data_IF_479900164007
#
_entry.id   IF_479900164007
#
_cell.length_a   1.000
_cell.length_b   1.000
_cell.length_c   1.000
_cell.angle_alpha   90.00
_cell.angle_beta   90.00
_cell.angle_gamma   90.00
#
_symmetry.space_group_name_H-M   'P 1'
#
loop_
_entity.id
_entity.type
_entity.pdbx_description
1 polymer ?
#
# COMPACT_ATOMS: atom_id res chain seq x y z
N UNK A 1 -78.58 35.62 -28.31
CA UNK A 1 -77.83 36.58 -29.21
C UNK A 1 -76.95 36.20 -29.36
N UNK A 2 -76.42 35.13 -30.65
CA UNK A 2 -75.38 35.61 -31.58
C UNK A 2 -74.20 36.40 -31.10
N UNK A 3 -73.01 35.67 -31.08
CA UNK A 3 -71.95 34.67 -31.11
C UNK A 3 -70.25 35.00 -30.90
N UNK A 4 -69.45 34.29 -31.26
CA UNK A 4 -67.80 34.17 -32.17
C UNK A 4 -66.58 33.88 -31.09
N UNK A 5 -66.31 33.52 -31.60
CA UNK A 5 -65.65 31.96 -32.29
C UNK A 5 -64.49 31.39 -32.47
N UNK A 6 -64.66 30.43 -32.84
CA UNK A 6 -63.99 29.10 -34.12
C UNK A 6 -62.36 28.73 -33.33
N UNK A 7 -62.15 27.58 -32.35
CA UNK A 7 -61.57 26.28 -32.66
C UNK A 7 -59.91 26.40 -32.28
N UNK A 8 -59.31 25.91 -32.28
CA UNK A 8 -58.06 25.16 -32.95
C UNK A 8 -58.02 23.67 -31.72
N UNK A 9 -57.94 22.61 -32.26
CA UNK A 9 -57.30 21.31 -31.72
C UNK A 9 -55.89 21.32 -32.19
N UNK A 10 -55.01 21.28 -31.61
CA UNK A 10 -52.94 21.04 -31.54
C UNK A 10 -53.23 19.88 -31.01
N UNK A 11 -52.68 18.62 -31.34
CA UNK A 11 -52.19 17.47 -30.75
C UNK A 11 -50.59 17.88 -30.87
N UNK A 12 -50.02 17.94 -29.47
CA UNK A 12 -48.38 17.98 -28.64
C UNK A 12 -47.77 16.62 -28.30
N UNK A 13 -47.02 16.24 -29.51
CA UNK A 13 -46.51 14.87 -29.50
C UNK A 13 -45.52 14.99 -28.20
N UNK A 14 -45.42 13.46 -27.51
CA UNK A 14 -44.30 12.94 -26.96
C UNK A 14 -43.38 13.18 -27.42
N UNK A 15 -42.51 14.33 -27.38
CA UNK A 15 -40.62 14.53 -27.40
C UNK A 15 -40.64 13.90 -26.28
N UNK A 16 -39.82 12.54 -26.08
CA UNK A 16 -38.73 11.69 -25.37
C UNK A 16 -37.70 12.72 -25.58
N UNK A 17 -37.05 13.30 -24.48
CA UNK A 17 -35.19 13.60 -24.33
C UNK A 17 -34.78 12.52 -25.01
N UNK A 18 -34.23 12.39 -26.12
CA UNK A 18 -33.03 11.29 -26.54
C UNK A 18 -31.82 11.81 -25.86
N UNK A 19 -31.57 11.55 -24.57
CA UNK A 19 -30.17 11.33 -24.01
C UNK A 19 -29.27 10.85 -24.84
N UNK A 20 -28.54 11.88 -25.76
CA UNK A 20 -27.51 11.73 -26.35
C UNK A 20 -26.41 11.41 -24.82
N UNK A 21 -25.87 10.15 -24.76
CA UNK A 21 -24.17 10.32 -24.00
C UNK A 21 -23.47 10.94 -24.88
N UNK A 22 -23.14 11.78 -25.07
CA UNK A 22 -21.75 12.08 -25.62
C UNK A 22 -20.84 11.28 -24.59
N UNK A 23 -20.05 10.40 -24.82
CA UNK A 23 -18.71 10.08 -24.55
C UNK A 23 -17.94 11.01 -25.47
N UNK A 24 -17.67 12.47 -24.15
CA UNK A 24 -16.41 12.50 -24.68
C UNK A 24 -15.22 11.53 -24.85
N UNK A 25 -14.68 11.35 -26.24
CA UNK A 25 -13.29 10.39 -25.97
C UNK A 25 -12.62 11.42 -25.43
N UNK A 26 -12.06 10.48 -24.10
CA UNK A 26 -11.16 11.23 -23.25
C UNK A 26 -9.68 11.02 -24.41
N UNK A 27 -10.08 12.15 -25.07
CA UNK A 27 -8.14 12.48 -25.50
C UNK A 27 -7.13 11.88 -24.49
N UNK A 28 -6.78 11.09 -24.58
CA UNK A 28 -5.43 10.76 -24.22
C UNK A 28 -4.15 12.10 -23.62
N UNK A 29 -4.42 12.43 -22.59
CA UNK A 29 -3.52 13.18 -21.84
C UNK A 29 -2.52 12.69 -21.89
N UNK A 30 -1.77 12.10 -22.83
CA UNK A 30 -0.09 11.41 -22.93
C UNK A 30 0.35 12.03 -21.95
N UNK A 31 0.63 11.61 -20.84
CA UNK A 31 0.90 11.47 -19.26
C UNK A 31 2.12 12.95 -19.96
N UNK A 32 2.00 13.87 -19.83
CA UNK A 32 2.85 15.42 -19.63
C UNK A 32 3.82 14.83 -18.56
N UNK A 33 5.18 14.66 -18.70
CA UNK A 33 5.88 15.23 -17.71
C UNK A 33 5.97 16.26 -17.23
N UNK A 34 4.92 16.23 -16.05
CA UNK A 34 4.97 17.11 -15.04
C UNK A 34 6.30 17.90 -14.48
N UNK A 35 6.85 18.76 -15.04
CA UNK A 35 8.43 18.92 -14.69
C UNK A 35 7.89 19.31 -12.86
N UNK A 36 8.65 19.32 -12.31
CA UNK A 36 9.35 18.55 -10.88
C UNK A 36 10.53 19.79 -10.73
N UNK A 37 9.97 21.60 -10.67
CA UNK A 37 10.87 22.53 -11.38
C UNK A 37 12.58 22.62 -9.80
N UNK A 38 11.34 22.51 -9.12
CA UNK A 38 12.54 21.99 -7.52
C UNK A 38 13.79 20.76 -7.72
N UNK A 39 13.69 20.26 -8.49
CA UNK A 39 14.63 18.91 -9.11
C UNK A 39 15.45 19.40 -9.93
N UNK A 40 15.28 20.28 -10.51
CA UNK A 40 16.43 21.24 -11.51
C UNK A 40 17.64 21.92 -11.15
N UNK A 41 17.66 22.10 -10.39
CA UNK A 41 18.44 23.34 -9.59
C UNK A 41 19.17 22.77 -7.71
N UNK A 42 18.93 21.52 -7.88
CA UNK A 42 19.93 21.04 -6.40
C UNK A 42 21.17 21.17 -7.24
N UNK A 43 21.89 21.42 -6.40
CA UNK A 43 23.88 21.54 -6.02
C UNK A 43 24.52 20.28 -6.27
N UNK A 44 24.18 18.36 -6.72
CA UNK A 44 24.38 17.69 -7.15
C UNK A 44 24.73 17.16 -7.85
N UNK A 45 25.10 18.06 -9.16
CA UNK A 45 25.57 17.35 -10.62
C UNK A 45 27.24 17.07 -10.52
N UNK A 46 27.67 16.18 -9.09
CA UNK A 46 29.19 16.44 -9.06
C UNK A 46 29.17 14.54 -9.54
N UNK A 47 28.11 13.79 -9.82
CA UNK A 47 27.71 12.56 -10.52
C UNK A 47 28.11 13.06 -12.24
N UNK A 48 29.40 12.16 -12.71
CA UNK A 48 29.79 12.86 -13.78
C UNK A 48 28.43 11.79 -14.89
N UNK A 49 27.41 12.36 -15.37
CA UNK A 49 26.51 12.13 -16.32
C UNK A 49 28.03 11.93 -16.87
N UNK A 50 27.93 10.53 -17.47
CA UNK A 50 29.01 9.89 -18.85
C UNK A 50 28.06 10.72 -20.05
N UNK A 51 29.05 11.35 -20.85
CA UNK A 51 28.08 12.09 -21.76
C UNK A 51 27.43 10.92 -22.63
N UNK A 52 27.47 9.94 -22.43
CA UNK A 52 26.46 8.35 -23.19
C UNK A 52 25.88 7.92 -22.78
N UNK A 53 25.88 8.25 -20.82
CA UNK A 53 25.79 7.03 -19.81
C UNK A 53 25.04 6.37 -19.33
N UNK A 54 23.81 5.70 -20.33
CA UNK A 54 23.16 4.52 -20.21
C UNK A 54 24.25 3.21 -20.45
N UNK A 55 23.91 1.98 -19.64
CA UNK A 55 24.64 0.78 -19.97
C UNK A 55 24.03 0.65 -21.14
N UNK A 56 24.31 1.09 -22.54
CA UNK A 56 23.80 0.72 -23.86
C UNK A 56 24.43 -0.89 -24.01
N UNK A 57 22.91 -1.64 -24.13
CA UNK A 57 22.65 -2.91 -23.68
C UNK A 57 23.11 -4.11 -22.83
N UNK A 58 23.47 -3.68 -21.71
CA UNK A 58 23.56 -4.41 -20.27
C UNK A 58 22.16 -5.38 -20.11
N UNK A 59 22.12 -6.40 -19.83
CA UNK A 59 21.48 -7.36 -19.40
C UNK A 59 21.22 -7.38 -18.16
N UNK A 60 20.01 -6.55 -17.59
CA UNK A 60 19.46 -7.10 -16.21
C UNK A 60 19.41 -8.31 -14.87
N UNK A 61 20.55 -8.63 -14.91
CA UNK A 61 20.87 -10.31 -14.39
C UNK A 61 21.18 -10.16 -12.59
N UNK A 62 22.01 -11.88 -11.92
CA UNK A 62 22.16 -11.40 -10.78
C UNK A 62 23.40 -10.87 -10.27
N UNK A 63 24.16 -10.13 -11.55
CA UNK A 63 25.43 -9.51 -11.17
C UNK A 63 25.41 -8.19 -11.90
N UNK A 64 24.12 -7.73 -12.18
CA UNK A 64 23.84 -6.28 -12.90
C UNK A 64 22.54 -6.01 -12.86
N UNK A 65 22.53 -5.98 -11.23
CA UNK A 65 21.34 -5.64 -10.63
C UNK A 65 20.81 -3.97 -10.93
N UNK A 66 21.83 -3.38 -10.90
CA UNK A 66 21.75 -1.88 -10.93
C UNK A 66 21.13 -1.56 -12.58
N UNK A 67 21.17 -2.87 -13.56
CA UNK A 67 21.11 -2.25 -14.91
C UNK A 67 19.28 -2.52 -15.49
N UNK A 68 18.72 -1.81 -16.07
CA UNK A 68 17.37 -1.95 -16.80
C UNK A 68 16.89 -1.50 -18.19
N UNK A 69 18.25 -2.29 -19.03
CA UNK A 69 17.85 -2.09 -20.99
C UNK A 69 19.08 -0.79 -20.91
N UNK A 70 18.11 0.24 -21.41
CA UNK A 70 18.56 1.48 -21.76
C UNK A 70 17.88 2.24 -20.01
N UNK A 71 18.11 2.07 -19.07
CA UNK A 71 17.52 2.68 -18.01
C UNK A 71 18.35 2.00 -17.03
N UNK A 72 18.46 2.50 -15.69
CA UNK A 72 19.30 2.29 -14.82
C UNK A 72 18.75 2.42 -13.30
N UNK A 73 20.10 2.11 -12.38
CA UNK A 73 19.48 2.50 -10.99
C UNK A 73 19.98 4.30 -10.96
N UNK A 74 20.73 4.57 -11.62
CA UNK A 74 20.60 6.01 -11.40
C UNK A 74 19.87 6.99 -12.34
N UNK A 75 18.86 6.17 -13.03
CA UNK A 75 17.96 7.37 -13.66
C UNK A 75 16.84 7.29 -12.41
N UNK A 76 16.64 8.87 -12.41
CA UNK A 76 15.71 9.56 -11.58
C UNK A 76 13.99 9.29 -12.31
N UNK A 77 13.33 8.15 -11.44
CA UNK A 77 11.84 7.36 -11.60
C UNK A 77 11.19 8.58 -11.52
N UNK A 78 11.39 9.69 -11.41
CA UNK A 78 10.03 10.67 -10.88
C UNK A 78 10.32 11.99 -11.95
N UNK A 79 11.25 11.81 -12.91
CA UNK A 79 11.38 12.42 -14.15
C UNK A 79 11.30 11.82 -15.46
N UNK A 80 12.04 10.53 -15.12
CA UNK A 80 11.96 9.90 -16.34
C UNK A 80 11.45 8.13 -16.13
N UNK A 81 11.19 7.71 -17.26
CA UNK A 81 10.67 6.37 -16.79
C UNK A 81 10.52 5.60 -17.91
N UNK A 82 10.99 4.30 -18.75
CA UNK A 82 10.22 3.55 -19.19
C UNK A 82 8.99 3.46 -20.28
N UNK A 83 9.01 3.58 -21.57
CA UNK A 83 7.87 3.16 -21.77
C UNK A 83 7.77 2.24 -22.83
N UNK A 84 7.23 1.23 -22.11
CA UNK A 84 7.38 -0.70 -22.50
C UNK A 84 5.97 -0.59 -23.81
N UNK A 85 5.23 0.19 -24.01
CA UNK A 85 3.94 -0.34 -24.84
C UNK A 85 3.13 -1.36 -24.17
N UNK A 86 3.15 -1.81 -23.33
CA UNK A 86 2.75 -2.99 -22.46
C UNK A 86 1.68 -2.89 -21.52
N UNK A 87 0.68 -3.36 -21.94
CA UNK A 87 -0.82 -2.88 -20.25
C UNK A 87 -0.84 -4.73 -19.89
N UNK A 88 -0.23 -4.90 -18.72
CA UNK A 88 -0.57 -5.69 -17.93
C UNK A 88 -1.66 -5.76 -17.23
N UNK A 89 -2.57 -6.88 -17.04
CA UNK A 89 -4.14 -6.86 -17.01
C UNK A 89 -4.21 -7.84 -15.82
N UNK A 90 -5.12 -7.68 -14.90
CA UNK A 90 -5.34 -8.52 -13.36
C UNK A 90 -7.10 -8.28 -13.67
N UNK A 91 -7.80 -9.43 -12.98
CA UNK A 91 -9.27 -9.53 -12.18
C UNK A 91 -8.62 -9.79 -11.10
N UNK A 92 -9.68 -9.00 -10.10
CA UNK A 92 -9.60 -8.85 -8.62
C UNK A 92 -11.10 -9.69 -8.33
N UNK A 93 -11.21 -10.32 -7.95
CA UNK A 93 -12.63 -10.50 -7.31
C UNK A 93 -12.84 -11.02 -5.84
N UNK A 94 -13.21 -9.99 -5.16
CA UNK A 94 -13.66 -9.85 -3.55
C UNK A 94 -14.85 -10.31 -3.39
N UNK A 95 -15.03 -11.50 -2.64
CA UNK A 95 -15.69 -12.46 -1.95
C UNK A 95 -15.78 -12.52 -0.21
N UNK A 96 -16.68 -12.79 0.24
CA UNK A 96 -16.79 -13.03 1.18
C UNK A 96 -16.36 -14.81 1.61
N UNK A 97 -15.66 -14.72 3.06
CA UNK A 97 -15.80 -16.06 2.77
C UNK A 97 -15.24 -16.61 4.77
N UNK A 98 -15.02 -17.79 4.91
CA UNK A 98 -14.96 -18.02 6.60
C UNK A 98 -13.57 -18.46 6.10
N UNK A 99 -12.17 -18.60 7.14
CA UNK A 99 -11.10 -18.96 6.47
C UNK A 99 -10.63 -18.93 8.33
N UNK A 100 -9.38 -19.46 8.48
CA UNK A 100 -8.99 -19.88 9.29
C UNK A 100 -7.04 -19.50 9.53
N UNK A 101 -6.25 -18.54 9.15
CA UNK A 101 -5.01 -18.15 9.27
C UNK A 101 -4.17 -18.58 10.05
N UNK A 102 -4.51 -18.37 11.09
CA UNK A 102 -3.88 -19.07 12.29
C UNK A 102 -4.45 -20.04 12.84
N UNK A 103 -5.32 -20.74 12.23
CA UNK A 103 -6.31 -21.64 12.83
C UNK A 103 -7.24 -21.40 13.50
N UNK A 104 -7.72 -20.28 13.76
CA UNK A 104 -8.62 -19.77 14.45
C UNK A 104 -10.07 -19.06 13.50
N UNK A 105 -11.01 -20.31 12.98
CA UNK A 105 -12.40 -19.74 12.03
C UNK A 105 -12.70 -18.52 12.27
N UNK A 106 -12.58 -17.71 11.27
CA UNK A 106 -13.18 -15.98 11.72
C UNK A 106 -13.64 -16.02 9.78
N UNK A 107 -14.93 -14.52 9.67
CA UNK A 107 -15.47 -13.97 8.43
C UNK A 107 -13.92 -13.21 7.93
N UNK A 108 -13.86 -13.35 6.75
CA UNK A 108 -12.83 -12.34 6.38
C UNK A 108 -12.67 -12.03 4.92
N UNK A 109 -12.40 -11.91 4.25
CA UNK A 109 -12.58 -11.51 2.94
C UNK A 109 -11.15 -12.18 2.00
N UNK A 110 -11.45 -13.08 0.61
CA UNK A 110 -10.53 -13.47 -0.02
C UNK A 110 -10.36 -12.43 -1.40
N UNK A 111 -9.51 -12.66 -2.19
CA UNK A 111 -9.47 -11.73 -3.51
C UNK A 111 -8.98 -12.73 -4.13
N UNK A 112 -9.98 -13.60 -5.50
CA UNK A 112 -9.64 -14.22 -6.47
C UNK A 112 -9.42 -15.59 -5.92
N UNK A 113 -10.30 -16.15 -4.23
CA UNK A 113 -10.73 -17.07 -3.40
C UNK A 113 -9.25 -17.73 -2.44
N UNK A 114 -8.09 -16.42 -2.14
CA UNK A 114 -7.05 -16.71 -1.54
C UNK A 114 -6.96 -15.50 -0.44
N UNK A 115 -6.19 -15.85 0.56
CA UNK A 115 -5.54 -14.51 1.24
C UNK A 115 -4.47 -15.00 1.26
N UNK A 116 -3.18 -14.38 1.42
CA UNK A 116 -2.83 -13.03 0.95
C UNK A 116 -3.75 -12.72 -0.47
N UNK A 117 -4.04 -11.56 -0.94
CA UNK A 117 -4.47 -11.47 -2.26
C UNK A 117 -3.60 -12.28 -3.38
N UNK A 118 -3.69 -11.96 -4.77
CA UNK A 118 -2.67 -12.36 -5.78
C UNK A 118 -1.83 -11.35 -5.54
N UNK A 119 -0.41 -11.68 -5.91
CA UNK A 119 0.17 -10.71 -6.38
C UNK A 119 0.56 -10.01 -7.72
N UNK A 120 0.39 -8.89 -7.63
CA UNK A 120 0.50 -8.18 -9.34
C UNK A 120 1.99 -7.70 -9.45
N UNK A 121 2.41 -8.21 -10.65
CA UNK A 121 4.18 -8.16 -10.94
C UNK A 121 3.77 -7.64 -12.46
N UNK A 122 4.30 -6.57 -12.72
CA UNK A 122 4.69 -5.75 -13.29
C UNK A 122 5.89 -5.28 -13.75
N UNK A 123 6.43 -4.67 -15.15
CA UNK A 123 7.74 -4.10 -14.86
C UNK A 123 7.65 -2.34 -14.73
N UNK A 124 8.75 -1.85 -14.60
CA UNK A 124 8.97 -0.32 -14.78
C UNK A 124 8.34 0.30 -16.06
N UNK A 125 7.76 0.89 -15.83
CA UNK A 125 6.96 1.52 -17.51
C UNK A 125 6.15 0.92 -18.07
N UNK A 126 5.26 -0.23 -17.39
CA UNK A 126 4.37 -1.21 -18.09
C UNK A 126 3.15 0.05 -17.51
N UNK A 127 1.80 -0.21 -18.26
CA UNK A 127 0.64 0.30 -17.76
C UNK A 127 -0.38 -0.94 -17.52
N UNK A 128 -0.63 -0.82 -15.96
CA UNK A 128 -1.66 -1.62 -15.14
C UNK A 128 -3.44 -1.35 -16.19
N UNK A 129 -3.85 -2.08 -15.85
CA UNK A 129 -5.44 -2.47 -16.31
C UNK A 129 -6.01 -3.29 -15.05
N UNK A 130 -6.39 -3.03 -14.31
CA UNK A 130 -7.00 -4.03 -12.76
C UNK A 130 -8.39 -3.66 -12.83
N UNK A 131 -9.63 -5.05 -13.25
CA UNK A 131 -10.48 -5.49 -13.15
C UNK A 131 -11.09 -5.60 -11.62
N UNK A 132 -11.29 -4.54 -11.08
CA UNK A 132 -11.89 -5.39 -9.83
C UNK A 132 -13.57 -5.29 -9.30
N UNK A 133 -14.24 -6.82 -9.29
CA UNK A 133 -15.37 -6.83 -8.95
C UNK A 133 -15.54 -7.33 -7.26
N UNK A 134 -16.62 -6.28 -6.76
CA UNK A 134 -17.42 -6.49 -5.93
C UNK A 134 -18.33 -7.55 -5.59
N UNK A 135 -17.83 -9.09 -4.87
CA UNK A 135 -19.01 -9.76 -4.61
C UNK A 135 -19.45 -9.76 -2.98
N UNK A 136 -18.92 -8.47 -2.16
CA UNK A 136 -19.01 -8.49 -0.97
C UNK A 136 -20.75 -8.02 -1.18
N UNK A 137 -21.42 -8.60 0.03
CA UNK A 137 -22.92 -8.69 0.03
C UNK A 137 -23.54 -7.61 0.72
N UNK A 138 -22.75 -6.78 1.75
CA UNK A 138 -23.33 -5.82 2.29
C UNK A 138 -22.68 -4.43 1.91
N UNK A 139 -21.17 -4.33 1.96
CA UNK A 139 -20.17 -3.23 1.88
C UNK A 139 -19.78 -2.65 0.48
N UNK A 140 -19.60 -1.26 -0.14
CA UNK A 140 -19.12 -0.93 -1.01
C UNK A 140 -17.40 -1.48 -0.87
N UNK A 141 -16.94 -0.96 -1.44
CA UNK A 141 -15.66 -1.14 -1.92
C UNK A 141 -14.68 -0.48 -2.71
N UNK A 142 -13.17 0.23 -2.14
CA UNK A 142 -12.41 0.69 -3.63
C UNK A 142 -11.14 0.24 -2.89
N UNK A 143 -10.04 -0.03 -4.02
CA UNK A 143 -8.70 -0.49 -3.96
C UNK A 143 -7.92 0.31 -4.21
N UNK A 144 -7.08 0.85 -3.23
CA UNK A 144 -5.46 1.80 -3.45
C UNK A 144 -4.67 1.33 -3.95
N UNK A 145 -3.51 1.93 -4.22
CA UNK A 145 -2.70 1.39 -4.98
C UNK A 145 -1.32 2.24 -3.95
N UNK A 146 -1.03 1.65 -2.46
CA UNK A 146 -0.02 2.19 -1.90
C UNK A 146 0.76 2.87 -2.39
N UNK A 147 1.35 3.78 -2.37
CA UNK A 147 2.17 3.92 -2.87
C UNK A 147 2.71 4.39 -4.30
N UNK A 148 1.81 3.92 -5.05
CA UNK A 148 1.92 4.61 -6.43
C UNK A 148 1.75 5.83 -6.87
N UNK A 149 2.59 6.82 -7.57
CA UNK A 149 2.20 8.19 -7.56
C UNK A 149 1.15 9.14 -8.10
N UNK A 150 0.34 7.78 -8.94
CA UNK A 150 -0.71 8.24 -9.45
C UNK A 150 -0.54 9.87 -10.83
N UNK A 151 0.67 9.56 -10.94
CA UNK A 151 0.45 10.71 -12.18
C UNK A 151 -0.36 11.02 -13.04
N UNK A 152 -0.79 12.05 -13.14
CA UNK A 152 -1.58 12.06 -14.55
C UNK A 152 -3.43 11.50 -14.10
N UNK A 153 -3.20 10.46 -13.12
CA UNK A 153 -4.37 9.35 -13.44
C UNK A 153 -5.04 9.71 -11.22
N UNK A 154 -5.32 10.16 -10.99
CA UNK A 154 -5.83 10.93 -9.58
C UNK A 154 -6.95 10.12 -9.63
N UNK A 155 -7.76 9.39 -10.26
CA UNK A 155 -9.05 8.95 -10.65
C UNK A 155 -9.12 7.69 -10.16
N UNK A 156 -7.77 7.14 -10.34
CA UNK A 156 -7.84 5.71 -10.61
C UNK A 156 -7.47 5.31 -8.67
N UNK A 157 -7.00 6.10 -7.93
CA UNK A 157 -6.19 5.96 -6.55
C UNK A 157 -6.77 5.34 -6.20
N UNK A 158 -8.48 4.86 -5.80
CA UNK A 158 -8.57 4.25 -5.35
C UNK A 158 -9.44 4.84 -3.87
N UNK A 159 -9.50 5.82 -3.35
CA UNK A 159 -9.90 6.45 -2.23
C UNK A 159 -11.26 6.75 -2.01
N UNK A 160 -12.26 5.94 -1.57
CA UNK A 160 -13.18 6.31 -1.66
C UNK A 160 -13.97 7.88 -0.94
N UNK A 161 -14.58 8.53 -1.35
CA UNK A 161 -14.74 9.92 -0.62
C UNK A 161 -13.99 10.89 -1.17
N UNK A 162 -13.02 10.56 -1.89
CA UNK A 162 -11.97 11.46 -2.18
C UNK A 162 -11.54 11.23 -3.62
N UNK A 163 -11.28 10.29 -4.35
CA UNK A 163 -10.92 10.25 -5.90
C UNK A 163 -12.15 9.36 -6.45
N UNK A 164 -13.11 8.67 -5.69
CA UNK A 164 -14.10 7.75 -6.28
C UNK A 164 -15.48 8.08 -5.32
N UNK A 165 -16.17 7.12 -5.80
CA UNK A 165 -17.37 6.65 -5.02
C UNK A 165 -17.16 5.39 -4.57
N UNK A 166 -17.53 4.46 -3.58
CA UNK A 166 -17.23 3.06 -3.52
C UNK A 166 -18.12 1.92 -4.70
N UNK A 167 -17.16 1.33 -5.43
CA UNK A 167 -17.66 0.19 -5.64
C UNK A 167 -18.92 -0.42 -5.66
N UNK A 168 -20.28 -0.66 -5.60
CA UNK A 168 -21.33 -1.10 -4.79
C UNK A 168 -21.31 -2.72 -4.71
N UNK A 169 -21.83 -3.57 -3.95
CA UNK A 169 -22.13 -4.69 -4.19
C UNK A 169 -22.55 -4.83 -5.14
N UNK A 170 -22.13 -6.29 -6.24
CA UNK A 170 -22.11 -6.96 -7.34
C UNK A 170 -21.65 -5.54 -8.29
N UNK A 171 -20.93 -4.69 -7.82
CA UNK A 171 -20.20 -3.47 -8.62
C UNK A 171 -19.04 -3.77 -9.81
N UNK A 172 -18.45 -3.35 -10.02
CA UNK A 172 -17.22 -3.80 -10.74
C UNK A 172 -16.72 -1.86 -11.70
N UNK A 173 -15.27 -1.92 -11.53
CA UNK A 173 -14.57 -0.93 -11.77
C UNK A 173 -13.19 -1.22 -12.71
N UNK A 174 -13.18 -0.76 -13.47
CA UNK A 174 -11.74 -0.96 -13.80
C UNK A 174 -10.48 0.40 -13.81
N UNK A 175 -9.81 -0.10 -12.48
CA UNK A 175 -8.29 1.08 -12.85
C UNK A 175 -7.12 0.69 -13.47
N UNK A 176 -7.05 2.04 -14.05
CA UNK A 176 -6.16 2.13 -15.32
C UNK A 176 -5.12 3.13 -15.14
N UNK A 177 -3.40 3.10 -15.05
CA UNK A 177 -2.40 3.82 -14.17
C UNK A 177 -0.84 3.40 -15.08
N UNK A 178 -0.50 4.37 -15.11
CA UNK A 178 0.90 3.83 -15.58
C UNK A 178 2.19 3.84 -14.14
N UNK A 179 2.99 2.82 -14.57
CA UNK A 179 3.86 2.21 -13.17
C UNK A 179 5.18 3.70 -13.51
N UNK A 180 5.08 4.56 -13.24
CA UNK A 180 6.70 5.29 -12.72
C UNK A 180 7.36 4.98 -12.16
N UNK A 181 7.26 4.12 -10.88
CA UNK A 181 7.57 3.65 -10.08
C UNK A 181 8.41 1.98 -10.13
N UNK A 182 9.52 1.70 -9.72
CA UNK A 182 9.89 0.40 -9.63
C UNK A 182 10.23 -0.29 -7.82
N UNK A 183 9.80 -1.25 -7.33
CA UNK A 183 10.04 -1.64 -6.39
C UNK A 183 9.03 -2.83 -5.49
N UNK A 184 8.85 -2.78 -4.24
CA UNK A 184 7.41 -3.45 -3.73
C UNK A 184 6.56 -2.54 -2.53
N UNK A 185 5.52 -2.52 -3.00
CA UNK A 185 4.29 -2.21 -2.44
C UNK A 185 3.46 -3.15 -2.43
N UNK A 186 1.99 -2.88 -2.01
CA UNK A 186 0.98 -3.54 -1.78
C UNK A 186 -0.34 -2.71 -2.01
N UNK A 187 -1.56 -3.31 -2.56
CA UNK A 187 -2.98 -2.71 -2.27
C UNK A 187 -3.59 -3.11 -1.94
N UNK A 188 -4.67 -2.24 -1.49
CA UNK A 188 -5.88 -2.87 -0.03
C UNK A 188 -6.96 -2.18 -0.45
N UNK A 189 -8.29 -2.45 0.56
CA UNK A 189 -9.35 -1.70 0.39
C UNK A 189 -8.66 -0.60 1.26
N UNK A 190 -9.56 0.40 0.50
CA UNK A 190 -9.83 2.15 1.20
C UNK A 190 -10.76 2.38 1.76
N UNK A 191 -11.63 1.00 1.81
CA UNK A 191 -12.88 1.70 2.75
C UNK A 191 -13.30 0.96 3.83
N UNK A 192 -13.18 2.29 4.86
CA UNK A 192 -13.42 2.09 5.94
C UNK A 192 -11.98 0.58 6.34
N UNK A 193 -12.64 -0.14 7.97
CA UNK A 193 -11.39 -0.65 7.96
C UNK A 193 -11.40 -2.29 7.21
N UNK A 194 -12.12 -2.27 6.15
CA UNK A 194 -12.01 -3.16 5.37
C UNK A 194 -10.99 -4.73 4.99
N UNK A 195 -9.90 -3.47 4.72
CA UNK A 195 -8.64 -4.29 4.53
C UNK A 195 -8.13 -4.92 5.76
N UNK A 196 -8.47 -4.87 6.72
CA UNK A 196 -7.48 -6.09 7.74
C UNK A 196 -8.85 -6.79 7.83
N UNK A 197 -9.99 -7.46 7.44
CA UNK A 197 -10.63 -8.23 7.06
C UNK A 197 -9.73 -8.86 5.80
N UNK A 198 -8.81 -8.74 5.27
CA UNK A 198 -7.99 -9.45 4.15
C UNK A 198 -8.01 -8.73 3.18
N UNK A 199 -8.59 -8.15 2.95
CA UNK A 199 -8.78 -7.20 1.29
C UNK A 199 -7.67 -6.33 0.95
N UNK A 200 -5.95 -6.99 0.81
CA UNK A 200 -4.92 -6.83 0.68
C UNK A 200 -4.40 -7.53 -0.50
N UNK A 201 -3.03 -7.30 -0.93
CA UNK A 201 -2.62 -8.11 -1.98
C UNK A 201 -0.63 -7.49 -1.96
N UNK A 202 0.00 -7.99 -2.38
CA UNK A 202 1.09 -7.46 -2.25
C UNK A 202 1.56 -7.30 -4.03
N UNK A 203 2.25 -6.16 -4.47
CA UNK A 203 2.82 -5.81 -6.02
C UNK A 203 3.89 -5.50 -5.81
N UNK A 204 4.64 -5.92 -6.75
CA UNK A 204 6.37 -6.20 -7.44
C UNK A 204 6.47 -5.41 -8.85
N UNK A 205 7.06 -4.23 -8.78
CA UNK A 205 6.93 -3.37 -9.63
C UNK A 205 8.77 -3.77 -10.26
N UNK A 206 8.97 -4.69 -11.00
CA UNK A 206 10.41 -5.01 -11.37
C UNK A 206 11.02 -3.85 -12.13
N UNK A 207 11.84 -3.55 -11.62
CA UNK A 207 12.91 -2.64 -11.96
C UNK A 207 14.85 -2.70 -11.66
N UNK A 208 15.75 -1.78 -11.63
CA UNK A 208 16.71 -1.83 -10.81
C UNK A 208 16.86 -1.80 -9.60
N UNK A 209 18.31 -2.92 -9.12
CA UNK A 209 18.38 -2.51 -7.51
C UNK A 209 20.08 -2.00 -7.44
N UNK A 210 20.20 -1.68 -5.74
CA UNK A 210 21.07 -0.53 -5.82
C UNK A 210 22.00 -1.89 -4.81
N UNK A 211 22.20 -3.49 -5.27
CA UNK A 211 22.83 -4.17 -5.00
C UNK A 211 22.40 -5.60 -6.05
N UNK A 212 23.59 -6.29 -5.89
CA UNK A 212 23.82 -7.64 -6.90
C UNK A 212 22.54 -8.53 -5.78
N UNK A 213 21.81 -9.81 -6.63
CA UNK A 213 20.88 -10.64 -6.08
C UNK A 213 20.60 -11.81 -6.94
N UNK A 214 21.03 -12.92 -6.65
CA UNK A 214 20.78 -14.49 -7.45
C UNK A 214 19.28 -14.69 -7.22
N UNK A 215 18.15 -14.79 -6.46
CA UNK A 215 17.22 -15.60 -5.96
C UNK A 215 16.02 -13.88 -5.47
N UNK A 216 14.99 -13.79 -6.18
CA UNK A 216 13.80 -13.25 -5.73
C UNK A 216 13.16 -14.09 -4.75
N UNK A 217 12.88 -14.36 -3.38
CA UNK A 217 12.07 -14.91 -2.45
C UNK A 217 10.76 -14.29 -2.82
N UNK A 218 10.46 -13.15 -3.15
CA UNK A 218 8.81 -12.38 -3.32
C UNK A 218 8.38 -11.41 -2.08
N UNK A 219 6.98 -11.34 -1.95
CA UNK A 219 6.64 -10.57 -0.92
C UNK A 219 6.36 -11.11 0.33
N UNK A 220 7.03 -11.26 1.18
CA UNK A 220 6.46 -11.33 3.38
C UNK A 220 5.71 -10.12 3.83
N UNK A 221 4.38 -10.27 3.75
CA UNK A 221 3.44 -9.59 4.25
C UNK A 221 3.41 -9.58 5.75
N UNK A 222 3.49 -8.78 6.76
CA UNK A 222 3.46 -9.13 7.94
C UNK A 222 1.94 -7.88 8.18
N UNK A 223 1.53 -8.86 8.89
CA UNK A 223 -0.12 -8.01 9.65
C UNK A 223 -0.75 -8.40 10.76
N UNK A 224 -0.84 -7.58 12.11
CA UNK A 224 -1.72 -7.96 13.23
C UNK A 224 -3.14 -8.44 12.50
N UNK A 225 -3.08 -9.63 13.36
CA UNK A 225 -4.14 -10.26 13.19
C UNK A 225 -5.24 -10.06 14.48
N UNK A 226 -6.80 -10.01 14.12
CA UNK A 226 -7.86 -10.39 15.04
C UNK A 226 -8.64 -11.64 15.00
N UNK A 227 -9.36 -12.02 16.11
CA UNK A 227 -10.31 -13.05 15.83
C UNK A 227 -11.18 -12.57 15.74
N UNK A 228 -11.73 -11.16 16.17
CA UNK A 228 -13.17 -10.73 16.14
C UNK A 228 -13.15 -9.83 14.24
N UNK A 229 -13.91 -9.58 13.46
CA UNK A 229 -14.15 -8.44 12.61
C UNK A 229 -13.88 -7.46 13.03
N UNK A 230 -12.92 -7.12 11.91
CA UNK A 230 -11.71 -5.42 11.95
C UNK A 230 -13.05 -4.50 12.22
N UNK A 231 -14.52 -4.80 11.63
CA UNK A 231 -15.48 -3.82 11.68
C UNK A 231 -16.41 -4.00 13.82
N UNK A 232 -16.16 -4.82 13.94
CA UNK A 232 -16.50 -4.89 15.55
C UNK A 232 -14.94 -4.68 16.04
N UNK A 233 -14.15 -4.99 15.66
CA UNK A 233 -12.89 -4.16 16.73
C UNK A 233 -13.04 -2.65 16.87
N UNK A 234 -13.23 -1.67 15.79
CA UNK A 234 -13.22 -1.20 14.86
C UNK A 234 -14.45 -0.40 16.19
N UNK A 235 -15.99 -0.35 16.09
CA UNK A 235 -16.54 -0.49 16.65
C UNK A 235 -16.83 -0.37 18.03
N UNK A 236 -15.93 -0.99 18.55
CA UNK A 236 -15.25 -1.11 20.42
C UNK A 236 -14.78 0.28 20.66
N UNK A 237 -13.79 0.14 19.53
CA UNK A 237 -12.11 1.17 19.59
C UNK A 237 -12.35 2.44 19.79
N UNK A 238 -13.94 2.85 18.57
CA UNK A 238 -14.24 3.97 18.55
C UNK A 238 -14.89 4.54 20.38
N UNK A 239 -15.23 3.69 21.21
CA UNK A 239 -15.83 3.99 22.73
C UNK A 239 -15.03 3.97 23.69
N UNK A 240 -13.85 2.97 23.04
CA UNK A 240 -12.84 2.71 23.86
C UNK A 240 -11.62 3.70 24.62
N UNK A 241 -11.04 3.53 25.62
CA UNK A 241 -9.69 4.31 26.03
C UNK A 241 -8.00 3.92 25.31
N UNK A 242 -8.52 2.77 24.43
CA UNK A 242 -7.16 2.59 23.58
C UNK A 242 -7.59 1.79 22.55
N UNK A 243 -6.16 1.54 21.64
CA UNK A 243 -6.49 0.67 20.30
C UNK A 243 -7.08 -0.81 21.06
N UNK A 244 -7.51 -1.55 20.25
CA UNK A 244 -7.99 -2.89 20.57
C UNK A 244 -6.92 -3.51 20.35
N UNK A 245 -6.35 -4.67 21.36
CA UNK A 245 -5.21 -5.69 21.33
C UNK A 245 -5.16 -6.88 19.98
N UNK A 246 -4.49 -6.92 19.00
CA UNK A 246 -4.34 -8.24 18.42
C UNK A 246 -4.21 -9.42 18.98
N UNK A 247 -4.80 -10.36 18.34
CA UNK A 247 -4.81 -11.54 18.73
C UNK A 247 -3.47 -12.21 18.52
N UNK A 248 -3.32 -12.29 17.57
CA UNK A 248 -1.59 -12.29 16.99
C UNK A 248 -0.81 -11.49 16.01
N UNK A 249 0.19 -12.10 15.05
CA UNK A 249 0.57 -11.33 13.60
C UNK A 249 0.62 -12.66 13.25
N UNK A 250 0.15 -12.23 11.70
CA UNK A 250 0.31 -13.40 10.42
C UNK A 250 1.72 -13.20 9.76
N UNK A 251 2.81 -13.82 9.55
CA UNK A 251 3.63 -14.06 8.65
C UNK A 251 3.66 -14.68 6.89
N UNK A 252 3.46 -13.80 5.83
CA UNK A 252 3.16 -14.24 4.76
C UNK A 252 1.51 -15.13 4.77
N UNK A 253 0.67 -14.84 5.27
CA UNK A 253 -0.84 -15.12 5.55
C UNK A 253 -0.89 -16.36 6.74
N UNK A 254 -0.24 -16.54 7.16
CA UNK A 254 -0.35 -17.93 7.81
C UNK A 254 0.38 -17.35 9.72
N UNK A 255 0.30 -17.95 10.61
CA UNK A 255 0.63 -18.25 11.92
C UNK A 255 0.11 -19.10 12.84
N UNK A 256 0.79 -19.79 13.70
CA UNK A 256 0.25 -20.70 15.09
C UNK A 256 -0.50 -20.19 15.67
N UNK A 257 -1.65 -20.89 16.62
CA UNK A 257 -2.02 -20.06 17.81
C UNK A 257 -2.74 -21.57 18.31
N UNK A 258 -3.19 -21.11 19.35
CA UNK A 258 -4.17 -22.27 20.52
C UNK A 258 -5.17 -23.00 19.26
N UNK A 259 -5.95 -22.50 18.49
CA UNK A 259 -6.86 -23.23 17.47
C UNK A 259 -6.06 -24.06 16.02
N UNK A 260 -4.64 -24.14 16.52
CA UNK A 260 -3.92 -24.24 15.26
C UNK A 260 -3.34 -23.68 14.36
N UNK A 261 -3.39 -23.63 13.15
CA UNK A 261 -2.40 -22.71 12.27
C UNK A 261 -1.02 -23.52 11.86
N UNK A 262 0.35 -23.09 10.79
CA UNK A 262 1.45 -23.50 10.77
C UNK A 262 2.35 -21.98 10.47
N UNK A 263 3.42 -22.34 10.83
CA UNK A 263 4.20 -21.02 10.47
C UNK A 263 4.51 -21.12 8.59
N UNK A 264 4.92 -20.17 8.63
CA UNK A 264 5.07 -19.63 7.33
C UNK A 264 6.58 -20.38 6.97
N UNK A 265 6.67 -21.06 5.67
CA UNK A 265 7.86 -21.56 5.08
C UNK A 265 8.55 -20.83 4.66
N UNK A 266 10.09 -20.15 4.64
CA UNK A 266 11.09 -19.79 3.60
C UNK A 266 12.43 -20.77 2.90
N UNK A 267 12.26 -21.02 1.67
CA UNK A 267 13.54 -21.69 1.67
C UNK A 267 14.73 -21.20 1.13
N UNK A 268 16.04 -20.89 1.63
CA UNK A 268 17.33 -20.46 0.99
C UNK A 268 18.40 -21.44 0.70
N UNK A 269 18.78 -21.44 -0.43
CA UNK A 269 19.76 -21.72 -1.10
C UNK A 269 21.26 -21.80 -0.86
N UNK A 270 21.83 -22.58 -0.37
CA UNK A 270 23.01 -22.77 0.50
C UNK A 270 24.16 -21.51 -0.80
N UNK A 271 24.72 -20.35 -0.46
CA UNK A 271 25.63 -20.12 -1.07
C UNK A 271 25.27 -19.01 -1.74
N UNK A 272 23.75 -18.45 -1.71
CA UNK A 272 23.23 -17.84 -2.71
C UNK A 272 22.60 -16.12 -1.77
N UNK A 273 22.41 -14.92 -2.68
CA UNK A 273 21.91 -14.24 -2.26
C UNK A 273 20.36 -13.96 -2.78
N UNK A 274 19.76 -13.40 -1.73
CA UNK A 274 17.89 -13.84 -1.93
C UNK A 274 17.64 -12.45 -1.36
N UNK A 275 16.55 -11.80 -2.71
CA UNK A 275 15.97 -10.46 -2.47
C UNK A 275 14.88 -11.10 -1.22
N UNK A 276 14.19 -10.42 -0.32
CA UNK A 276 13.10 -10.43 0.43
C UNK A 276 12.52 -9.24 0.54
N UNK A 277 11.03 -9.09 0.14
CA UNK A 277 10.27 -7.86 -0.06
C UNK A 277 9.39 -7.96 1.36
N UNK A 278 9.94 -6.91 2.23
CA UNK A 278 8.85 -7.19 3.90
C UNK A 278 8.67 -6.18 3.53
N UNK A 279 7.13 -6.05 4.05
CA UNK A 279 6.26 -5.02 4.20
C UNK A 279 4.85 -5.55 5.16
N UNK A 280 4.89 -4.39 6.27
CA UNK A 280 3.57 -4.26 7.11
C UNK A 280 2.48 -3.59 6.98
N UNK A 281 1.25 -4.60 6.27
CA UNK A 281 -0.11 -4.30 6.15
C UNK A 281 -1.05 -4.48 7.07
N UNK A 282 -0.44 -4.44 8.20
CA UNK A 282 -1.65 -4.44 9.66
C UNK A 282 -2.40 -3.65 9.32
N UNK A 283 -3.10 -3.35 10.52
CA UNK A 283 -3.88 -2.24 10.92
C UNK A 283 -3.32 -1.42 12.12
N UNK A 284 -2.75 -1.66 12.86
CA UNK A 284 -1.95 -1.04 14.08
C UNK A 284 -0.83 -1.50 14.34
N UNK A 285 -0.19 -2.26 14.27
CA UNK A 285 1.07 -2.93 15.22
C UNK A 285 2.39 -2.30 14.27
N UNK A 286 3.03 -1.93 15.26
CA UNK A 286 4.27 -1.37 14.94
C UNK A 286 5.19 -2.88 14.66
N UNK A 287 6.08 -3.21 13.93
CA UNK A 287 6.94 -4.42 13.76
C UNK A 287 8.06 -4.62 13.91
N UNK A 288 8.76 -5.16 14.42
CA UNK A 288 10.14 -5.65 14.30
C UNK A 288 10.53 -6.56 13.95
N UNK A 289 11.77 -6.74 12.92
CA UNK A 289 11.98 -8.11 12.29
C UNK A 289 13.04 -8.72 12.85
N UNK A 290 13.34 -9.45 12.30
CA UNK A 290 14.68 -9.93 12.32
C UNK A 290 15.25 -11.98 12.06
N UNK A 291 16.04 -12.21 11.48
CA UNK A 291 16.44 -13.67 11.33
C UNK A 291 17.56 -14.31 12.13
N UNK A 292 17.49 -14.93 12.55
CA UNK A 292 18.52 -15.73 13.65
C UNK A 292 19.75 -16.13 13.05
N UNK A 293 20.65 -15.31 13.12
CA UNK A 293 22.42 -15.72 12.70
C UNK A 293 22.44 -15.38 10.95
N UNK A 294 21.59 -13.94 10.61
CA UNK A 294 21.42 -13.58 9.90
C UNK A 294 21.64 -12.33 9.44
N UNK A 295 22.45 -11.31 8.70
CA UNK A 295 22.13 -9.82 8.77
C UNK A 295 21.66 -9.78 7.43
N UNK A 296 20.61 -8.96 7.34
CA UNK A 296 19.86 -8.25 6.06
C UNK A 296 20.97 -6.81 5.76
N UNK A 297 21.08 -6.94 4.42
CA UNK A 297 22.05 -5.73 3.35
C UNK A 297 20.01 -4.87 3.13
N UNK A 298 20.09 -4.03 3.56
CA UNK A 298 18.95 -2.42 3.06
C UNK A 298 18.86 -2.15 2.02
N UNK A 299 18.27 -2.13 0.74
CA UNK A 299 18.35 -1.97 -0.44
C UNK A 299 17.29 -0.80 -1.11
N UNK A 300 16.01 -1.24 -0.29
CA UNK A 300 15.44 0.02 -0.52
C UNK A 300 14.72 0.00 0.54
N UNK A 301 13.78 1.37 1.07
CA UNK A 301 12.44 1.92 1.38
C UNK A 301 11.13 2.43 0.85
N UNK A 302 10.46 1.84 0.90
CA UNK A 302 8.98 1.89 -0.06
C UNK A 302 9.14 1.53 -1.33
N UNK A 303 8.76 2.53 -1.88
CA UNK A 303 9.46 2.71 -3.82
C UNK A 303 11.22 3.50 -4.16
N UNK A 304 11.94 4.13 -2.73
CA UNK A 304 12.69 4.58 -2.89
C UNK A 304 13.99 3.41 -2.86
N UNK A 305 14.73 3.85 -3.92
CA UNK A 305 15.94 2.94 -3.84
C UNK A 305 16.89 3.68 -3.06
N UNK A 306 18.07 2.68 -2.08
CA UNK A 306 18.33 3.89 -0.63
C UNK A 306 20.06 3.42 -0.99
N UNK A 307 21.01 3.94 -0.86
CA UNK A 307 22.38 3.50 -0.27
C UNK A 307 22.40 2.24 0.33
N UNK A 308 22.83 1.13 -0.22
CA UNK A 308 22.74 -0.43 0.76
C UNK A 308 23.61 -0.16 2.40
N UNK A 309 23.17 -0.43 3.36
CA UNK A 309 23.52 -1.08 4.17
C UNK A 309 23.25 -2.23 5.70
N UNK A 310 23.41 -2.46 6.21
CA UNK A 310 23.95 -3.80 7.01
C UNK A 310 23.07 -3.71 8.45
N UNK A 311 22.22 -4.40 8.84
CA UNK A 311 21.43 -4.35 9.86
C UNK A 311 20.92 -6.15 10.29
N UNK A 312 21.36 -6.37 11.48
CA UNK A 312 20.57 -7.43 12.21
C UNK A 312 19.05 -7.31 12.35
N UNK A 313 18.29 -6.04 12.19
CA UNK A 313 16.89 -6.33 12.72
C UNK A 313 16.73 -5.01 12.11
N UNK A 314 15.18 -4.86 11.26
CA UNK A 314 14.72 -3.90 11.20
C UNK A 314 13.42 -3.34 11.93
N UNK A 315 12.70 -2.20 12.14
CA UNK A 315 11.62 -1.69 12.27
C UNK A 315 10.55 -1.29 11.07
N UNK A 316 9.43 -1.52 11.12
CA UNK A 316 8.42 -1.41 9.98
C UNK A 316 7.18 -0.90 10.38
N UNK A 317 6.71 0.16 10.12
CA UNK A 317 5.59 0.96 10.44
C UNK A 317 4.81 0.50 9.43
N UNK A 318 3.52 0.44 10.21
CA UNK A 318 2.49 0.38 9.08
C UNK A 318 2.22 1.14 8.18
N UNK A 319 2.02 0.15 6.56
CA UNK A 319 2.31 0.61 5.48
C UNK A 319 3.95 0.65 4.84
N UNK A 320 5.06 0.95 5.56
CA UNK A 320 6.24 0.68 4.83
C UNK A 320 6.73 -0.85 4.56
N UNK A 321 7.32 -0.51 3.66
CA UNK A 321 7.94 -1.50 2.92
C UNK A 321 9.45 -1.93 3.16
N UNK A 322 10.44 -2.87 3.28
CA UNK A 322 11.96 -2.68 2.81
C UNK A 322 12.17 -3.99 1.98
N UNK A 323 12.85 -3.88 1.03
CA UNK A 323 13.78 -4.92 0.65
C UNK A 323 15.04 -4.97 0.78
N UNK A 324 15.17 -6.16 1.60
CA UNK A 324 16.32 -6.89 2.14
C UNK A 324 16.91 -7.70 1.57
N UNK A 325 18.51 -8.10 1.40
CA UNK A 325 19.17 -9.26 0.82
C UNK A 325 19.66 -9.90 1.85
N UNK A 326 19.47 -11.27 1.79
CA UNK A 326 20.12 -12.19 2.99
C UNK A 326 20.88 -13.01 2.24
N UNK A 327 22.14 -13.01 2.54
CA UNK A 327 22.81 -13.88 2.00
C UNK A 327 23.20 -15.19 3.01
N UNK A 328 22.83 -16.58 2.36
CA UNK A 328 22.31 -17.86 2.68
C UNK A 328 23.68 -18.21 3.26
N UNK A 329 24.92 -17.97 3.92
CA UNK A 329 26.57 -18.48 4.43
C UNK A 329 25.92 -19.08 5.34
N UNK A 330 25.31 -18.98 6.40
CA UNK A 330 24.84 -19.86 7.42
C UNK A 330 25.34 -21.35 7.15
N UNK A 331 25.91 -22.64 8.20
CA UNK A 331 25.07 -23.64 8.21
C UNK A 331 23.98 -24.45 7.75
N UNK A 332 23.98 -25.27 6.97
CA UNK A 332 22.66 -25.72 6.28
C UNK A 332 22.12 -26.71 7.54
N UNK A 333 20.60 -25.67 8.05
CA UNK A 333 19.65 -25.59 9.14
C UNK A 333 18.99 -24.61 9.14
N UNK A 334 17.52 -25.14 10.36
CA UNK A 334 16.37 -24.23 10.16
C UNK A 334 16.53 -23.10 11.43
N UNK A 335 16.51 -22.00 10.64
CA UNK A 335 16.84 -20.05 11.21
C UNK A 335 15.34 -19.90 11.57
N UNK A 336 15.11 -19.50 12.66
CA UNK A 336 13.99 -18.48 12.98
C UNK A 336 13.96 -17.43 12.74
N UNK A 337 12.88 -16.72 11.76
CA UNK A 337 12.30 -15.60 11.50
C UNK A 337 11.63 -14.82 12.74
N UNK A 338 11.95 -13.75 13.64
CA UNK A 338 11.54 -13.44 14.22
C UNK A 338 10.92 -12.07 14.04
N UNK A 339 9.40 -11.89 14.51
CA UNK A 339 8.42 -11.11 14.89
C UNK A 339 8.15 -10.14 15.80
N UNK A 340 8.54 -8.78 16.00
CA UNK A 340 8.94 -8.65 18.01
C UNK A 340 7.34 -7.22 17.64
N UNK A 341 6.57 -7.32 18.61
CA UNK A 341 6.01 -6.14 18.60
C UNK A 341 4.88 -6.14 20.14
N UNK A 342 4.01 -5.02 20.24
CA UNK A 342 3.77 -5.30 21.95
C UNK A 342 4.26 -4.42 22.61
N UNK A 343 3.56 -3.69 23.43
CA UNK A 343 3.63 -2.13 24.51
C UNK A 343 3.48 -1.08 24.18
N UNK A 344 3.66 -0.04 24.80
CA UNK A 344 2.73 0.94 24.51
C UNK A 344 2.75 1.81 23.30
N UNK A 345 3.93 1.96 22.51
CA UNK A 345 4.09 2.51 21.23
C UNK A 345 3.71 1.59 20.15
N UNK A 346 4.24 0.26 20.47
CA UNK A 346 3.78 -0.63 19.23
C UNK A 346 2.60 -1.43 19.11
N UNK A 347 1.89 -1.07 19.69
CA UNK A 347 0.30 -1.24 19.81
C UNK A 347 0.08 -2.63 20.58
N UNK A 348 -0.92 -2.89 21.33
CA UNK A 348 -1.24 -3.77 22.10
C UNK A 348 -1.62 -5.41 21.08
N UNK A 349 -0.66 -6.50 21.77
CA UNK A 349 -0.98 -7.87 21.26
C UNK A 349 -0.77 -9.03 22.13
N UNK A 350 -1.57 -9.87 21.85
CA UNK A 350 -1.93 -10.83 22.69
C UNK A 350 -0.81 -12.00 22.81
N UNK A 351 0.07 -12.15 21.24
CA UNK A 351 1.01 -12.96 21.01
C UNK A 351 1.97 -12.33 20.92
N UNK A 352 2.49 -11.13 21.35
CA UNK A 352 3.80 -10.62 21.10
C UNK A 352 5.19 -10.96 21.32
N UNK A 353 5.24 -12.40 22.19
CA UNK A 353 6.26 -13.12 22.44
C UNK A 353 6.82 -13.81 21.76
N UNK A 354 6.00 -14.31 20.83
CA UNK A 354 5.80 -16.13 19.81
C UNK A 354 5.77 -15.76 18.29
N UNK A 355 5.59 -14.89 18.03
CA UNK A 355 5.54 -14.20 16.39
C UNK A 355 7.00 -14.58 15.71
N UNK A 356 6.66 -15.47 14.70
CA UNK A 356 7.91 -16.41 13.93
C UNK A 356 7.21 -17.44 12.86
N UNK A 357 8.48 -17.27 11.85
CA UNK A 357 8.03 -18.04 10.72
C UNK A 357 9.77 -18.91 10.55
N UNK A 358 9.90 -20.12 9.90
CA UNK A 358 10.99 -20.67 9.46
C UNK A 358 11.62 -20.22 8.45
N UNK A 359 12.70 -20.52 8.32
CA UNK A 359 13.55 -20.09 6.96
C UNK A 359 14.54 -21.13 7.28
N UNK A 360 14.70 -21.76 6.00
CA UNK A 360 14.48 -23.65 5.64
C UNK A 360 15.78 -23.06 4.63
N UNK A 361 17.51 -23.75 5.15
CA UNK A 361 18.60 -24.10 4.02
C UNK A 361 18.05 -25.62 3.50
N UNK A 362 18.23 -25.35 1.87
CA UNK A 362 17.80 -26.67 1.12
C UNK A 362 19.02 -27.25 1.52
N UNK A 363 18.35 -28.51 1.72
CA UNK A 363 19.09 -30.04 2.65
C UNK A 363 18.80 -30.26 4.31
N UNK A 364 18.53 -28.77 4.65
CA UNK A 364 18.18 -29.25 6.05
C UNK A 364 16.87 -30.30 6.32
N UNK A 365 17.01 -30.79 7.68
CA UNK A 365 16.11 -31.46 7.83
C UNK A 365 14.48 -30.95 8.14
N UNK A 366 13.28 -30.82 7.54
CA UNK A 366 12.21 -30.98 7.54
C UNK A 366 11.41 -31.06 8.36
N UNK A 367 11.75 -31.92 9.39
CA UNK A 367 11.32 -32.40 10.78
C UNK A 367 11.99 -31.30 11.86
N UNK A 368 13.17 -31.04 11.60
CA UNK A 368 13.73 -30.18 13.11
C UNK A 368 13.27 -29.06 13.11
N UNK A 369 12.52 -27.94 14.46
CA UNK A 369 12.41 -27.18 14.75
C UNK A 369 13.62 -25.84 14.35
N UNK A 370 13.56 -24.82 14.08
CA UNK A 370 14.88 -24.06 14.74
C UNK A 370 15.22 -23.41 15.69
N UNK A 371 16.53 -23.93 16.59
CA UNK A 371 17.23 -23.54 17.79
C UNK A 371 17.22 -22.25 18.36
N UNK A 372 16.52 -21.72 19.39
CA UNK A 372 16.73 -20.35 20.13
C UNK A 372 17.77 -20.41 20.77
N UNK A 373 18.90 -21.08 20.45
CA UNK A 373 20.44 -20.47 20.68
C UNK A 373 20.87 -19.72 19.92
N UNK A 374 20.30 -18.84 19.41
CA UNK A 374 20.83 -17.98 18.26
C UNK A 374 20.29 -17.14 18.33
N UNK A 375 18.85 -16.88 19.35
CA UNK A 375 18.05 -15.82 18.75
C UNK A 375 18.14 -14.61 18.97
N UNK A 376 17.74 -13.85 18.17
CA UNK A 376 17.86 -12.29 17.85
C UNK A 376 16.95 -11.19 18.85
N UNK A 377 17.85 -10.55 19.56
CA UNK A 377 17.04 -9.80 20.58
C UNK A 377 16.79 -8.62 19.73
N UNK A 378 15.03 -8.25 19.66
CA UNK A 378 14.26 -7.31 18.45
C UNK A 378 14.76 -5.94 19.51
N UNK A 379 14.58 -4.65 18.12
CA UNK A 379 14.23 -3.73 19.14
C UNK A 379 12.72 -3.73 19.75
N UNK A 380 12.23 -2.30 20.48
CA UNK A 380 11.45 -1.96 20.98
C UNK A 380 11.04 -0.32 20.72
N UNK A 381 9.75 -0.14 20.45
CA UNK A 381 9.33 0.84 20.22
C UNK A 381 9.47 1.71 18.54
N UNK A 382 8.89 2.67 18.88
CA UNK A 382 7.78 3.36 17.47
C UNK A 382 8.64 4.04 16.59
N UNK A 383 10.10 3.81 16.18
CA UNK A 383 10.71 4.86 15.39
C UNK A 383 11.07 3.74 14.09
N UNK A 384 10.93 4.83 13.30
CA UNK A 384 11.01 4.22 11.84
C UNK A 384 12.98 3.63 11.91
N UNK A 385 13.21 2.97 11.19
CA UNK A 385 14.60 2.43 10.90
C UNK A 385 15.41 3.62 10.38
N UNK A 386 16.58 3.87 11.28
CA UNK A 386 17.68 5.04 10.97
C UNK A 386 18.77 4.84 9.85
N UNK A 387 19.43 5.62 9.00
CA UNK A 387 20.35 5.45 7.97
C UNK A 387 19.64 5.16 6.63
N UNK A 388 18.16 5.74 6.27
CA UNK A 388 17.51 5.81 5.19
C UNK A 388 18.00 6.95 4.74
N UNK A 389 18.95 6.44 3.16
CA UNK A 389 19.70 7.99 2.35
C UNK A 389 19.02 7.26 0.95
N UNK A 390 18.02 7.88 0.38
CA UNK A 390 17.94 7.49 -1.23
C UNK A 390 19.24 7.63 -1.77
N UNK A 391 19.23 6.66 -2.80
CA UNK A 391 20.41 6.34 -4.25
C UNK A 391 20.34 7.74 -4.77
N UNK A 392 18.79 8.43 -5.59
CA UNK A 392 18.95 9.43 -6.34
C UNK A 392 18.37 10.45 -5.35
N UNK A 393 19.52 11.30 -4.75
CA UNK A 393 19.53 12.54 -4.03
C UNK A 393 18.58 13.56 -4.31
N UNK A 394 17.41 14.18 -3.65
CA UNK A 394 17.20 15.00 -4.24
C UNK A 394 17.37 16.22 -3.26
N UNK A 395 17.74 17.36 -3.60
CA UNK A 395 17.79 18.89 -2.53
C UNK A 395 16.22 19.44 -2.39
N UNK A 396 16.15 19.93 -1.76
CA UNK A 396 14.46 20.49 -0.82
C UNK A 396 15.19 22.10 -1.02
N UNK A 397 14.63 23.30 -1.77
CA UNK A 397 14.82 24.51 -1.88
C UNK A 397 14.39 25.53 -1.08
N UNK A 398 14.10 24.44 -0.38
CA UNK A 398 12.56 25.56 0.86
C UNK A 398 12.93 25.39 2.21
N UNK A 399 12.50 25.46 3.33
CA UNK A 399 12.39 25.61 4.34
C UNK A 399 10.97 24.35 4.57
N UNK A 400 11.01 23.66 5.88
CA UNK A 400 10.25 22.91 6.09
C UNK A 400 8.92 24.06 5.94
N UNK A 401 7.48 22.93 5.35
CA UNK A 401 5.94 23.82 5.78
C UNK A 401 5.74 23.96 7.19
N UNK A 402 4.93 24.62 7.26
CA UNK A 402 4.09 24.64 9.23
C UNK A 402 3.75 23.03 8.74
N UNK A 403 4.16 22.68 10.06
CA UNK A 403 3.78 21.53 10.71
C UNK A 403 2.07 21.55 10.80
N UNK A 404 1.37 20.53 10.85
CA UNK A 404 -0.05 20.46 10.71
C UNK A 404 -0.03 19.83 12.61
N UNK A 405 -1.11 20.69 13.13
CA UNK A 405 -1.59 19.99 14.73
C UNK A 405 -2.17 19.22 14.43
N UNK A 406 -1.33 18.04 14.77
CA UNK A 406 -2.36 16.64 15.78
C UNK A 406 -2.98 16.56 16.84
N UNK A 407 -3.97 16.30 17.15
CA UNK A 407 -4.61 16.31 18.06
C UNK A 407 -5.38 14.85 18.49
N UNK A 408 -5.87 14.69 19.61
CA UNK A 408 -6.88 13.42 20.06
C UNK A 408 -7.97 13.94 21.09
N UNK A 409 -9.08 13.45 20.77
CA UNK A 409 -10.14 13.65 21.76
C UNK A 409 -11.05 12.66 21.81
N UNK A 410 -10.94 12.28 23.13
CA UNK A 410 -11.37 10.69 23.61
C UNK A 410 -13.42 11.06 23.58
N UNK A 411 -13.36 11.84 23.49
CA UNK A 411 -15.12 12.30 23.73
C UNK A 411 -15.74 13.04 23.00
N UNK A 412 -14.87 13.28 21.58
CA UNK A 412 -15.75 14.36 20.37
C UNK A 412 -17.19 13.91 19.65
N UNK A 413 -17.87 15.10 20.16
CA UNK A 413 -19.16 14.91 19.97
C UNK A 413 -19.63 16.29 18.99
N UNK A 414 -20.34 16.31 17.93
CA UNK A 414 -21.18 17.69 17.23
C UNK A 414 -21.78 17.73 17.72
N UNK A 415 -23.28 16.67 18.59
CA UNK A 415 -24.41 16.94 19.25
C UNK A 415 -23.90 17.27 20.38
N UNK A 416 -24.65 18.32 21.21
CA UNK A 416 -24.64 19.06 22.11
C UNK A 416 -25.40 18.58 23.32
N UNK A 417 -26.39 17.50 22.91
CA UNK A 417 -27.09 16.78 23.29
C UNK A 417 -26.57 15.78 23.77
N UNK A 418 -25.81 14.56 23.41
CA UNK A 418 -25.21 14.03 23.76
C UNK A 418 -24.43 13.81 25.08
N UNK A 419 -24.39 12.88 26.39
CA UNK A 419 -23.36 12.83 27.16
C UNK A 419 -22.06 12.21 27.22
N UNK A 420 -22.12 11.31 25.85
CA UNK A 420 -20.89 10.36 25.36
C UNK A 420 -20.10 10.75 23.46
N UNK A 421 -19.57 11.11 23.16
CA UNK A 421 -18.52 11.62 22.27
C UNK A 421 -18.32 9.57 21.69
N UNK A 422 -17.31 10.24 20.81
CA UNK A 422 -16.81 9.33 20.00
C UNK A 422 -15.04 9.41 20.01
N UNK A 423 -14.16 8.52 20.41
CA UNK A 423 -12.87 8.95 19.96
C UNK A 423 -12.54 9.15 18.40
N UNK A 424 -11.66 10.83 18.40
CA UNK A 424 -11.28 11.15 17.38
C UNK A 424 -9.75 11.80 17.56
N UNK A 425 -9.36 11.23 16.15
CA UNK A 425 -8.18 11.89 16.01
C UNK A 425 -8.36 13.13 15.39
N UNK A 426 -7.49 14.16 15.87
CA UNK A 426 -7.81 15.81 14.87
C UNK A 426 -6.23 16.11 14.00
N UNK A 427 -6.81 16.56 12.99
CA UNK A 427 -6.07 17.35 12.16
C UNK A 427 -6.69 18.87 12.37
N UNK A 428 -5.41 19.73 12.75
CA UNK A 428 -5.88 21.25 12.61
C UNK A 428 -7.30 21.37 13.58
N UNK A 429 -7.48 20.31 15.04
CA UNK A 429 -8.33 20.54 15.76
C UNK A 429 -9.79 19.68 15.68
N UNK A 430 -9.66 19.24 13.80
CA UNK A 430 -11.09 18.80 13.54
C UNK A 430 -10.91 17.24 12.28
N UNK A 431 -11.78 16.33 12.90
CA UNK A 431 -11.67 15.11 12.42
C UNK A 431 -11.72 15.03 10.84
N UNK A 432 -11.15 14.28 10.22
CA UNK A 432 -11.36 14.12 8.63
C UNK A 432 -13.14 13.37 8.76
N UNK A 433 -14.19 14.13 8.28
CA UNK A 433 -15.39 13.50 7.64
C UNK A 433 -15.16 13.53 5.88
N UNK A 434 -15.16 12.71 5.52
CA UNK A 434 -15.78 12.13 3.72
C UNK A 434 -16.82 11.79 3.25
N UNK A 435 -17.58 12.41 2.46
CA UNK A 435 -18.93 12.08 1.56
C UNK A 435 -18.24 11.15 0.61
N UNK A 436 -19.00 9.85 0.74
CA UNK A 436 -18.72 8.76 0.29
C UNK A 436 -19.74 9.02 -1.35
N UNK A 437 -21.22 9.69 -1.14
CA UNK A 437 -21.94 9.57 -1.99
C UNK A 437 -21.42 11.14 -3.20
N UNK A 438 -20.66 11.89 -2.69
CA UNK A 438 -19.80 13.51 -3.56
C UNK A 438 -18.63 13.29 -3.19
N UNK A 439 -17.34 12.59 -3.81
CA UNK A 439 -16.25 12.49 -3.64
C UNK A 439 -15.71 13.77 -3.71
N UNK A 440 -14.59 14.69 -3.26
CA UNK A 440 -14.01 15.26 -3.53
C UNK A 440 -13.53 15.73 -4.99
N UNK A 441 -12.84 15.36 -5.54
CA UNK A 441 -13.00 14.82 -7.09
C UNK A 441 -14.22 15.11 -7.95
N UNK A 442 -15.11 14.66 -7.45
CA UNK A 442 -16.65 15.27 -8.50
C UNK A 442 -17.15 17.15 -7.72
N UNK A 443 -16.82 17.24 -6.95
CA UNK A 443 -16.94 18.20 -6.40
C UNK A 443 -15.77 19.90 -6.94
N UNK A 444 -14.71 19.31 -7.56
CA UNK A 444 -13.79 20.24 -8.36
C UNK A 444 -14.43 19.57 -9.44
N UNK A 445 -14.74 18.57 -10.03
CA UNK A 445 -14.81 18.50 -11.47
C UNK A 445 -16.77 19.41 -11.67
N UNK A 446 -17.24 19.42 -10.35
CA UNK A 446 -18.06 20.65 -10.15
C UNK A 446 -17.99 21.70 -9.79
N UNK A 447 -16.65 22.42 -10.31
CA UNK A 447 -16.53 23.73 -9.38
C UNK A 447 -17.09 23.95 -7.95
N UNK A 448 -17.34 23.11 -7.95
CA UNK A 448 -18.33 23.03 -6.50
C UNK A 448 -17.29 22.35 -4.77
N UNK A 449 -16.19 23.09 -4.73
CA UNK A 449 -15.31 22.64 -3.63
C UNK A 449 -15.44 22.84 -2.39
N UNK A 450 -15.91 21.66 -1.56
CA UNK A 450 -16.21 21.88 -0.30
C UNK A 450 -15.28 22.57 0.53
N UNK A 451 -15.10 23.32 1.40
CA UNK A 451 -14.13 24.03 2.03
C UNK A 451 -14.70 23.75 3.32
N UNK A 452 -15.34 23.23 3.74
CA UNK A 452 -15.45 23.25 5.37
C UNK A 452 -14.29 22.56 6.60
N UNK A 453 -14.68 22.57 7.57
CA UNK A 453 -13.56 22.46 8.79
C UNK A 453 -13.29 21.21 8.92
N UNK A 454 -13.82 20.27 8.19
CA UNK A 454 -13.98 18.23 8.49
C UNK A 454 -13.56 17.83 7.06
N UNK A 455 -13.44 18.57 5.92
CA UNK A 455 -12.71 18.22 4.56
C UNK A 455 -11.39 18.64 4.61
N UNK A 456 -10.53 18.91 5.22
CA UNK A 456 -9.20 19.09 5.52
C UNK A 456 -8.74 19.20 3.60
N UNK A 457 -9.27 20.45 3.02
CA UNK A 457 -9.06 20.41 1.72
C UNK A 457 -8.64 21.76 1.85
N UNK A 458 -7.60 21.61 1.30
CA UNK A 458 -6.16 23.03 1.20
C UNK A 458 -5.82 23.24 -0.50
N UNK A 459 -6.67 24.74 -1.24
CA UNK A 459 -5.98 24.77 -1.89
C UNK A 459 -4.20 25.17 -2.50
N UNK A 460 -3.69 24.48 -2.66
CA UNK A 460 -2.58 25.11 -2.91
C UNK A 460 -2.31 25.82 -4.59
N UNK A 461 -1.49 27.26 -4.26
CA UNK A 461 -1.04 28.55 -5.17
C UNK A 461 -0.44 28.00 -5.94
N UNK A 462 -0.88 28.62 -7.08
CA UNK A 462 -0.33 28.07 -8.80
C UNK A 462 1.31 28.89 -8.49
N UNK A 463 1.67 29.20 -7.39
CA UNK A 463 3.09 29.84 -7.34
C UNK A 463 4.25 28.64 -6.34
N UNK A 464 3.15 27.30 -5.89
CA UNK A 464 3.81 26.30 -5.25
C UNK A 464 3.26 24.92 -6.04
N UNK A 465 3.12 25.18 -7.27
CA UNK A 465 3.08 24.25 -8.39
C UNK A 465 4.39 24.22 -8.86
#
# INVERSE_FOLDING_TARGET
MVPSASRVITLLGLLLPSVVSFVVPATEVGARKLEVPWKKTGLYSGYRKRKDGHFAGCNHGPQTRGCWGDFDIDTDMDEEWPDTGKTVKYELIITNVTGAPDGFERQMFHINGQFPGPTIIADWGDDLEITVRNKVQSNGTSLHWHGIRQLGSNEQDGVNGITECPIPPGGTKVYKFKLTQYGTTWYHSHHSVQYGDGIWGPMIIRGPSTADWDIDLGAMPLTDWFHATTSTANAAAVHARGPPTADNVLINGTMISSAGGAYAETILTPGKAHLLRLMNVGINNYLHVGLDGHEFQVISADFTPIEPFFTNTLSIAVGQRYEVIINATQPTANYWFRVGTGGTCDGPNANAANIRSIFRYAGADSDEEPSDDIAIVLPSGCYDQPNIVPYSKTTIPQSLPESLSLGFNDNYTTDVTQSHGTVQWLVNGNPMGVDLQVPTLQSVLDNNVRTGNNSHTFEIDEKSK
#
